data_IF_328585298370
#
_entry.id   IF_328585298370
#
_cell.length_a   1.000
_cell.length_b   1.000
_cell.length_c   1.000
_cell.angle_alpha   90.00
_cell.angle_beta   90.00
_cell.angle_gamma   90.00
#
_symmetry.space_group_name_H-M   'P 1'
#
loop_
_entity.id
_entity.type
_entity.pdbx_description
1 polymer ?
#
# COMPACT_ATOMS: atom_id res chain seq x y z
N UNK A 1 9.38 -13.23 -12.10
CA UNK A 1 9.14 -13.25 -10.86
C UNK A 1 10.59 -12.61 -10.17
N UNK A 2 10.35 -12.02 -9.43
CA UNK A 2 11.34 -11.11 -8.64
C UNK A 2 12.56 -11.95 -8.05
N UNK A 3 13.65 -11.36 -8.10
CA UNK A 3 14.41 -12.27 -7.14
C UNK A 3 14.62 -12.29 -5.70
N UNK A 4 15.33 -12.97 -4.98
CA UNK A 4 15.18 -13.15 -3.61
C UNK A 4 15.69 -11.84 -2.65
N UNK A 5 16.74 -11.04 -3.32
CA UNK A 5 17.39 -10.03 -2.62
C UNK A 5 16.61 -8.84 -3.56
N UNK A 6 15.98 -8.90 -4.26
CA UNK A 6 15.09 -7.88 -4.74
C UNK A 6 13.80 -7.94 -3.90
N UNK A 7 13.17 -8.79 -3.67
CA UNK A 7 12.15 -9.71 -2.86
C UNK A 7 12.34 -8.59 -1.37
N UNK A 8 13.30 -9.15 -0.74
CA UNK A 8 14.20 -8.76 0.93
C UNK A 8 14.43 -6.61 0.79
N UNK A 9 14.74 -6.48 -0.57
CA UNK A 9 14.58 -5.71 -0.65
C UNK A 9 13.41 -4.46 -0.44
N UNK A 10 12.56 -4.90 -1.20
CA UNK A 10 11.19 -4.14 -1.05
C UNK A 10 10.92 -4.73 0.15
N UNK A 11 10.53 -5.61 0.88
CA UNK A 11 10.30 -5.97 2.13
C UNK A 11 10.81 -4.85 3.35
N UNK A 12 12.17 -4.78 2.97
CA UNK A 12 12.89 -3.53 3.99
C UNK A 12 12.13 -1.85 3.61
N UNK A 13 11.80 -1.66 2.42
CA UNK A 13 10.87 -0.63 2.13
C UNK A 13 9.86 -0.16 2.83
N UNK A 14 9.28 -1.34 2.48
CA UNK A 14 7.53 -1.68 2.93
C UNK A 14 7.35 -1.42 4.60
N UNK A 15 8.55 -1.90 5.37
CA UNK A 15 8.66 -1.93 6.48
C UNK A 15 8.38 -0.65 7.33
N UNK A 16 10.00 0.28 6.57
CA UNK A 16 9.52 1.66 7.01
C UNK A 16 8.58 2.49 6.36
N UNK A 17 7.99 2.07 5.35
CA UNK A 17 6.40 2.69 5.22
C UNK A 17 5.51 2.94 6.25
N UNK A 18 5.52 1.63 6.37
CA UNK A 18 4.61 0.99 7.39
C UNK A 18 4.87 2.09 8.83
N UNK A 19 5.86 2.14 9.38
CA UNK A 19 6.41 2.19 10.15
C UNK A 19 6.11 4.03 10.14
N UNK A 20 6.29 4.80 9.13
CA UNK A 20 6.67 5.71 8.91
C UNK A 20 4.70 6.32 8.75
N UNK A 21 3.99 5.49 8.02
CA UNK A 21 2.52 5.83 7.87
C UNK A 21 1.75 5.94 9.33
N UNK A 22 1.33 6.88 10.49
CA UNK A 22 0.69 6.54 11.53
C UNK A 22 -0.80 6.36 11.71
N UNK A 23 -1.66 6.75 10.29
CA UNK A 23 -2.37 5.50 9.98
C UNK A 23 -2.41 4.41 9.66
N UNK A 24 -1.48 3.65 9.15
CA UNK A 24 -1.21 2.23 8.78
C UNK A 24 -0.42 1.28 10.20
N UNK A 25 0.53 2.08 11.06
CA UNK A 25 1.18 1.56 11.94
C UNK A 25 -0.16 2.15 13.42
N UNK A 26 -1.22 2.10 13.02
CA UNK A 26 -2.25 2.50 14.32
C UNK A 26 -1.71 3.79 15.59
N UNK A 27 -0.64 4.32 14.98
CA UNK A 27 0.09 5.00 15.95
C UNK A 27 -1.55 5.98 16.23
N UNK A 28 -2.39 6.90 15.38
CA UNK A 28 -3.17 7.64 15.39
C UNK A 28 -4.46 7.25 16.31
N UNK A 29 -4.99 5.52 15.58
CA UNK A 29 -6.10 5.46 16.24
C UNK A 29 -5.66 4.88 18.14
N UNK A 30 -4.51 4.85 18.65
CA UNK A 30 -4.01 4.27 19.79
C UNK A 30 -4.01 5.66 20.15
N UNK A 31 -3.91 6.65 19.86
CA UNK A 31 -3.78 8.71 20.57
C UNK A 31 -4.87 8.97 20.66
N UNK A 32 -6.23 8.48 19.57
CA UNK A 32 -7.08 8.73 20.08
C UNK A 32 -7.71 8.19 21.10
N UNK A 33 -7.43 6.66 21.55
CA UNK A 33 -7.71 5.89 22.33
C UNK A 33 -8.14 4.42 22.31
N UNK A 34 -7.81 4.08 21.41
CA UNK A 34 -7.76 2.81 20.96
C UNK A 34 -6.17 1.99 20.92
N UNK A 35 -6.62 1.47 22.35
CA UNK A 35 -5.46 0.69 23.10
C UNK A 35 -4.77 -0.55 22.48
N UNK A 36 -6.23 -1.36 21.48
CA UNK A 36 -5.39 -2.72 20.34
C UNK A 36 -5.26 -2.34 19.28
N UNK A 37 -4.93 -0.61 18.69
CA UNK A 37 -4.70 -0.60 17.37
C UNK A 37 -3.31 -1.14 17.05
N UNK A 38 -2.22 -0.74 17.78
CA UNK A 38 -0.96 -1.01 17.52
C UNK A 38 -0.54 -2.21 17.36
N UNK A 39 -1.58 -3.64 18.10
CA UNK A 39 -1.45 -4.65 17.68
C UNK A 39 -2.21 -5.30 16.47
N UNK A 40 -3.39 -4.73 16.14
CA UNK A 40 -3.89 -4.92 14.69
C UNK A 40 -3.36 -4.26 13.82
N UNK A 41 -2.78 -3.04 13.78
CA UNK A 41 -1.83 -3.15 12.76
C UNK A 41 -0.50 -4.17 12.57
N UNK A 42 0.05 -4.89 13.36
CA UNK A 42 1.24 -5.56 13.19
C UNK A 42 0.41 -6.15 12.23
N UNK A 43 -0.27 -7.14 12.91
CA UNK A 43 -0.96 -8.18 12.18
C UNK A 43 -1.59 -8.15 10.98
N UNK A 44 -2.17 -6.79 10.80
CA UNK A 44 -3.24 -6.11 9.42
C UNK A 44 -1.73 -6.18 8.06
N UNK A 45 -0.72 -5.43 8.51
CA UNK A 45 -0.21 -4.99 7.67
C UNK A 45 1.40 -4.96 8.36
N UNK A 46 2.04 -5.87 7.56
CA UNK A 46 3.60 -6.48 8.02
C UNK A 46 4.09 -6.67 6.62
N UNK A 47 5.26 -6.46 5.86
CA UNK A 47 6.05 -6.95 4.56
C UNK A 47 5.73 -8.59 3.96
N UNK A 48 5.79 -9.18 5.47
CA UNK A 48 5.58 -10.29 4.81
C UNK A 48 3.98 -10.58 4.09
N UNK A 49 2.99 -10.03 4.01
CA UNK A 49 1.77 -9.67 3.41
C UNK A 49 1.62 -9.13 2.01
N UNK A 50 2.71 -9.02 1.36
CA UNK A 50 3.12 -8.55 0.46
C UNK A 50 2.28 -9.63 -0.79
N UNK A 51 1.12 -8.89 -1.55
CA UNK A 51 0.70 -9.51 -2.81
C UNK A 51 1.02 -8.97 -4.14
N UNK A 52 1.67 -9.58 -4.92
CA UNK A 52 2.04 -9.24 -6.27
C UNK A 52 1.37 -10.02 -7.58
N UNK A 53 0.83 -8.54 -7.94
CA UNK A 53 0.05 -8.26 -8.87
C UNK A 53 0.97 -8.01 -10.23
N UNK A 54 -0.13 -8.62 -11.54
CA UNK A 54 0.39 -8.36 -12.96
C UNK A 54 -0.23 -7.80 -13.87
N UNK A 55 -1.35 -7.55 -12.90
CA UNK A 55 -2.56 -6.94 -13.73
C UNK A 55 -3.28 -6.27 -12.84
N UNK A 56 -3.63 -5.08 -13.43
CA UNK A 56 -4.32 -3.71 -13.16
C UNK A 56 -5.84 -4.21 -12.76
N UNK A 57 -7.20 -5.05 -13.92
CA UNK A 57 -7.72 -5.03 -13.18
C UNK A 57 -8.07 -6.20 -12.55
N UNK A 58 -7.45 -7.36 -11.88
CA UNK A 58 -7.24 -7.83 -10.67
C UNK A 58 -7.23 -6.87 -9.41
N UNK A 59 -5.88 -6.43 -9.49
CA UNK A 59 -5.06 -5.22 -8.43
C UNK A 59 -7.09 -4.45 -8.02
N UNK A 60 -7.16 -3.91 -8.85
CA UNK A 60 -8.59 -3.29 -8.53
C UNK A 60 -9.62 -3.80 -8.63
N UNK A 61 -10.05 -5.13 -8.58
CA UNK A 61 -11.53 -5.61 -7.54
C UNK A 61 -10.55 -6.13 -6.33
N UNK A 62 -9.07 -6.42 -6.18
CA UNK A 62 -9.03 -6.61 -5.09
C UNK A 62 -9.04 -5.36 -3.84
N UNK A 63 -8.08 -4.52 -4.74
CA UNK A 63 -8.38 -3.27 -3.49
C UNK A 63 -9.70 -2.41 -3.52
N UNK A 64 -10.70 -3.14 -3.77
CA UNK A 64 -12.53 -2.75 -3.80
C UNK A 64 -12.44 -3.57 -2.69
N UNK A 65 -12.51 -4.86 -2.00
CA UNK A 65 -13.23 -5.91 -1.47
C UNK A 65 -11.82 -5.91 -0.36
N UNK A 66 -11.12 -6.01 -0.24
CA UNK A 66 -10.09 -6.03 0.47
C UNK A 66 -8.85 -5.30 1.16
N UNK A 67 -8.34 -5.29 2.67
CA UNK A 67 -7.66 -4.48 2.63
C UNK A 67 -6.07 -5.62 2.52
N UNK A 68 -4.97 -4.85 2.64
CA UNK A 68 -4.11 -5.51 2.57
C UNK A 68 -2.77 -4.40 2.01
N UNK A 69 -1.83 -5.09 1.21
CA UNK A 69 -0.32 -4.63 0.87
C UNK A 69 -0.26 -5.47 -0.61
N UNK A 70 -0.22 -4.37 -1.44
CA UNK A 70 -0.17 -5.13 -3.03
C UNK A 70 0.53 -4.60 -3.71
N UNK A 71 1.28 -4.92 -4.33
CA UNK A 71 2.32 -4.48 -5.45
C UNK A 71 2.51 -4.81 -6.96
N UNK A 72 2.57 -3.79 -7.73
CA UNK A 72 2.26 -3.83 -9.01
C UNK A 72 3.38 -3.21 -9.76
N UNK A 73 3.91 -4.00 -10.12
CA UNK A 73 5.91 -3.53 -11.11
C UNK A 73 6.24 -2.82 -9.71
N UNK A 74 6.81 -1.16 -9.76
CA UNK A 74 7.26 -0.35 -8.98
C UNK A 74 5.97 -0.11 -7.56
N UNK A 75 4.81 -0.23 -7.93
CA UNK A 75 4.05 0.80 -6.74
C UNK A 75 3.22 -0.40 -5.82
N UNK A 76 3.64 0.38 -4.93
CA UNK A 76 3.62 -0.27 -3.63
C UNK A 76 1.52 1.06 -3.36
N UNK A 77 0.77 -0.97 -2.72
CA UNK A 77 -0.93 -0.15 -2.98
C UNK A 77 -0.57 -0.60 -1.45
N UNK A 78 -0.82 0.74 -0.06
CA UNK A 78 -1.37 -0.10 0.97
C UNK A 78 -3.03 0.39 1.06
N UNK A 79 -4.05 -0.71 1.17
CA UNK A 79 -5.00 -0.60 1.17
C UNK A 79 -5.85 -0.89 2.69
N UNK A 80 -6.82 0.37 2.77
CA UNK A 80 -7.73 -0.07 4.40
C UNK A 80 -8.92 0.90 4.08
N UNK A 81 -9.94 -0.49 4.56
CA UNK A 81 -11.38 0.47 4.34
C UNK A 81 -11.55 1.67 5.52
N UNK A 82 -11.01 1.90 6.15
CA UNK A 82 -11.14 2.89 6.63
C UNK A 82 -10.64 4.09 6.46
N UNK A 83 -9.10 4.20 5.74
CA UNK A 83 -8.20 5.19 5.78
C UNK A 83 -8.03 5.37 3.97
N UNK A 84 -8.12 4.79 3.25
CA UNK A 84 -8.59 4.68 1.34
C UNK A 84 -7.10 3.84 1.36
N UNK A 85 -6.50 4.25 0.02
CA UNK A 85 -5.77 3.30 -0.19
C UNK A 85 -4.48 4.25 -0.95
N UNK A 86 -3.25 4.26 -0.09
CA UNK A 86 -1.89 5.06 -0.16
C UNK A 86 -0.88 3.96 -1.18
N UNK A 87 -0.47 5.19 -2.01
CA UNK A 87 0.30 4.78 -3.01
C UNK A 87 1.31 4.86 -3.21
N UNK A 88 2.83 4.33 -3.06
CA UNK A 88 3.75 4.59 -3.07
C UNK A 88 4.64 4.03 -4.24
N UNK A 89 5.72 4.89 -4.75
CA UNK A 89 7.07 4.39 -5.65
C UNK A 89 8.15 4.66 -5.24
N UNK A 90 8.14 2.94 -5.06
CA UNK A 90 9.10 1.83 -4.84
C UNK A 90 10.89 2.24 -5.47
N UNK A 91 10.75 3.33 -6.54
CA UNK A 91 11.57 3.28 -6.87
C UNK A 91 12.76 4.76 -6.91
N UNK A 92 11.99 5.27 -6.13
CA UNK A 92 12.19 6.55 -5.46
C UNK A 92 12.90 6.81 -4.70
N UNK A 93 14.03 7.99 -4.08
CA UNK A 93 14.45 8.09 -2.80
C UNK A 93 13.35 8.39 -2.20
N UNK A 94 12.44 9.25 -2.52
CA UNK A 94 11.39 9.85 -1.22
C UNK A 94 9.78 8.48 -0.75
N UNK A 95 10.54 7.28 -1.09
CA UNK A 95 9.81 6.46 -1.21
C UNK A 95 8.70 6.22 0.15
N UNK A 96 9.12 6.56 1.29
CA UNK A 96 8.33 6.70 2.25
C UNK A 96 7.18 7.84 2.00
N UNK A 97 7.18 7.98 1.44
CA UNK A 97 5.93 9.27 1.31
C UNK A 97 5.09 8.72 0.17
N UNK A 98 3.86 8.68 0.48
CA UNK A 98 2.66 8.19 -0.57
C UNK A 98 2.50 9.18 -1.23
N UNK A 99 2.39 9.21 -2.74
CA UNK A 99 2.59 10.10 -3.84
C UNK A 99 1.08 10.34 -4.17
N UNK A 100 0.50 9.29 -3.59
CA UNK A 100 -1.44 9.61 -4.30
C UNK A 100 -1.87 9.05 -3.19
N UNK A 101 -3.41 9.17 -2.53
CA UNK A 101 -4.05 9.00 -1.63
C UNK A 101 -5.56 8.37 -2.52
N UNK A 102 -6.26 7.44 -2.69
CA UNK A 102 -6.91 7.27 -3.43
C UNK A 102 -8.11 5.99 -2.59
N UNK A 103 -9.60 6.84 -2.64
CA UNK A 103 -11.06 6.13 -2.32
C UNK A 103 -11.61 5.25 -3.37
N UNK A 104 -11.00 3.96 -3.40
CA UNK A 104 -10.89 2.90 -4.57
C UNK A 104 -12.71 2.66 -4.47
N UNK A 105 -13.83 2.83 -3.49
CA UNK A 105 -14.83 2.57 -3.59
C UNK A 105 -15.82 3.52 -4.54
N UNK A 106 -15.54 4.94 -4.09
CA UNK A 106 -16.09 5.96 -5.07
C UNK A 106 -15.02 5.86 -6.51
N UNK A 107 -14.36 5.02 -6.95
CA UNK A 107 -13.27 5.28 -8.14
C UNK A 107 -14.09 4.49 -9.17
N UNK A 108 -13.36 5.12 -10.55
CA UNK A 108 -14.02 4.10 -11.46
C UNK A 108 -12.28 3.49 -12.30
N UNK A 109 -12.86 2.34 -12.77
CA UNK A 109 -11.35 1.21 -12.73
C UNK A 109 -10.63 2.17 -14.09
N UNK A 110 -11.38 3.04 -15.30
CA UNK A 110 -10.74 3.71 -16.52
C UNK A 110 -9.58 4.89 -15.42
N UNK A 111 -10.22 5.76 -14.64
CA UNK A 111 -9.19 6.83 -13.76
C UNK A 111 -8.65 5.89 -13.06
N UNK A 112 -8.60 5.04 -12.25
CA UNK A 112 -7.38 4.15 -11.51
C UNK A 112 -6.34 3.88 -12.44
N UNK A 113 -6.72 3.15 -13.63
CA UNK A 113 -5.77 2.89 -14.93
C UNK A 113 -4.70 4.25 -15.31
N UNK A 114 -5.65 5.41 -15.48
CA UNK A 114 -4.99 6.55 -15.95
C UNK A 114 -3.80 6.83 -14.99
N UNK A 115 -4.30 7.15 -13.30
CA UNK A 115 -3.10 7.60 -12.16
C UNK A 115 -1.75 6.35 -12.56
N UNK A 116 -1.97 4.92 -12.24
CA UNK A 116 -1.22 4.47 -12.24
C UNK A 116 -0.53 4.21 -13.65
N UNK A 117 -0.58 4.60 -14.59
CA UNK A 117 0.18 4.67 -15.98
C UNK A 117 0.65 6.08 -15.74
N UNK A 118 -0.15 6.82 -15.47
CA UNK A 118 0.82 8.16 -15.41
C UNK A 118 1.91 8.03 -14.37
N UNK A 119 2.11 7.54 -13.23
CA UNK A 119 3.06 7.46 -12.53
C UNK A 119 4.25 6.52 -12.68
N UNK A 120 4.23 5.63 -13.52
CA UNK A 120 4.43 4.34 -14.57
C UNK A 120 6.04 4.66 -15.36
N UNK A 121 5.03 5.74 -15.66
CA UNK A 121 5.78 6.74 -17.09
C UNK A 121 6.50 7.24 -16.55
N UNK A 122 7.09 7.81 -15.40
CA UNK A 122 8.09 9.20 -15.13
C UNK A 122 7.05 10.66 -15.45
#
# INVERSE_FOLDING_TARGET
MRSLREMEEIKRRVREIINNNCWINGTYDYLDGDISALANAEEDFNENLIIEYDNLKRLFKDLKNYNGIFLYKNILFINHWNYGCFLYDLKTEDYKNYFEHLTIDGMGFKKFCEIVNKRLRG
#
